data_IF_495141274911
#
_entry.id   IF_495141274911
#
_cell.length_a   1.000
_cell.length_b   1.000
_cell.length_c   1.000
_cell.angle_alpha   90.00
_cell.angle_beta   90.00
_cell.angle_gamma   90.00
#
_symmetry.space_group_name_H-M   'P 1'
#
loop_
_entity.id
_entity.type
_entity.pdbx_description
1 polymer ?
#
# COMPACT_ATOMS: atom_id res chain seq x y z
N UNK A 1 -25.69 -24.92 -37.38
CA UNK A 1 -24.42 -24.46 -37.19
C UNK A 1 -24.15 -23.07 -36.35
N UNK A 2 -25.15 -21.98 -37.07
CA UNK A 2 -25.05 -20.85 -36.50
C UNK A 2 -25.58 -20.38 -35.25
N UNK A 3 -26.87 -20.96 -34.33
CA UNK A 3 -27.52 -20.97 -33.34
C UNK A 3 -26.08 -21.11 -31.95
N UNK A 4 -25.65 -22.13 -32.22
CA UNK A 4 -24.80 -22.85 -31.08
C UNK A 4 -23.54 -21.80 -30.96
N UNK A 5 -23.10 -21.35 -31.82
CA UNK A 5 -21.90 -19.69 -32.37
C UNK A 5 -22.65 -18.55 -31.59
N UNK A 6 -24.43 -18.37 -32.12
CA UNK A 6 -24.76 -17.10 -31.08
C UNK A 6 -24.59 -17.42 -29.67
N UNK A 7 -24.96 -18.32 -28.94
CA UNK A 7 -25.36 -18.72 -27.92
C UNK A 7 -23.83 -18.60 -27.10
N UNK A 8 -22.61 -19.09 -27.58
CA UNK A 8 -21.38 -19.47 -27.16
C UNK A 8 -20.70 -17.91 -27.08
N UNK A 9 -21.17 -17.11 -28.05
CA UNK A 9 -20.54 -15.31 -28.43
C UNK A 9 -21.59 -14.72 -27.30
N UNK A 10 -22.89 -14.80 -26.94
CA UNK A 10 -23.45 -14.44 -25.92
C UNK A 10 -23.28 -14.74 -24.53
N UNK A 11 -22.85 -15.60 -24.25
CA UNK A 11 -22.08 -16.06 -23.05
C UNK A 11 -20.92 -15.60 -22.83
N UNK A 12 -19.92 -15.62 -24.15
CA UNK A 12 -18.56 -14.88 -23.64
C UNK A 12 -19.31 -13.41 -23.29
N UNK A 13 -20.07 -12.78 -23.87
CA UNK A 13 -20.24 -11.33 -23.55
C UNK A 13 -20.72 -11.19 -22.02
N UNK A 14 -21.81 -12.38 -21.53
CA UNK A 14 -22.27 -11.49 -20.47
C UNK A 14 -21.38 -12.24 -19.56
N UNK A 15 -20.36 -12.55 -19.64
CA UNK A 15 -19.08 -12.87 -18.85
C UNK A 15 -18.20 -11.65 -18.89
N UNK A 16 -18.11 -11.11 -20.12
CA UNK A 16 -17.08 -10.36 -20.01
C UNK A 16 -17.60 -8.13 -19.10
N UNK A 17 -19.26 -8.43 -19.32
CA UNK A 17 -20.00 -7.41 -19.02
C UNK A 17 -20.08 -7.71 -17.24
N UNK A 18 -20.46 -8.90 -17.40
CA UNK A 18 -20.73 -9.19 -15.25
C UNK A 18 -19.38 -9.04 -14.32
N UNK A 19 -18.10 -9.15 -15.25
CA UNK A 19 -16.56 -8.80 -14.81
C UNK A 19 -16.54 -7.49 -14.78
N UNK A 20 -16.63 -6.69 -15.69
CA UNK A 20 -16.48 -5.27 -15.70
C UNK A 20 -17.73 -4.49 -15.01
N UNK A 21 -18.81 -4.77 -14.27
CA UNK A 21 -19.66 -4.49 -13.37
C UNK A 21 -19.11 -5.04 -11.97
N UNK A 22 -18.94 -5.62 -11.80
CA UNK A 22 -18.20 -5.92 -10.33
C UNK A 22 -17.24 -5.23 -9.92
N UNK A 23 -16.05 -4.86 -11.18
CA UNK A 23 -14.50 -4.15 -11.37
C UNK A 23 -15.04 -2.83 -10.79
N UNK A 24 -16.59 -2.07 -11.74
CA UNK A 24 -17.19 -0.90 -11.29
C UNK A 24 -17.67 -0.84 -9.86
N UNK A 25 -18.07 -1.42 -9.74
CA UNK A 25 -18.82 -1.81 -8.05
C UNK A 25 -17.50 -1.64 -6.74
N UNK A 26 -16.41 -2.62 -7.42
CA UNK A 26 -15.15 -2.20 -6.58
C UNK A 26 -14.81 -0.97 -6.24
N UNK A 27 -14.68 -0.30 -7.84
CA UNK A 27 -13.94 1.02 -7.49
C UNK A 27 -14.67 2.10 -6.99
N UNK A 28 -16.15 1.93 -7.37
CA UNK A 28 -16.61 3.10 -6.34
C UNK A 28 -17.35 2.44 -4.74
N UNK A 29 -17.10 1.31 -4.42
CA UNK A 29 -16.87 1.39 -2.79
C UNK A 29 -15.30 1.37 -2.31
N UNK A 30 -14.73 1.76 -3.03
CA UNK A 30 -12.86 1.98 -2.27
C UNK A 30 -12.66 3.05 -2.86
N UNK A 31 -12.56 3.65 -4.12
CA UNK A 31 -11.61 5.10 -4.36
C UNK A 31 -12.35 6.03 -3.78
N UNK A 32 -12.50 7.03 -3.69
CA UNK A 32 -12.85 8.42 -3.16
C UNK A 32 -13.10 8.74 -4.39
N UNK A 33 -14.57 9.55 -4.36
CA UNK A 33 -14.83 10.53 -5.49
C UNK A 33 -14.10 11.65 -5.48
N UNK A 34 -13.23 12.42 -4.72
CA UNK A 34 -11.96 13.07 -4.86
C UNK A 34 -11.25 12.84 -5.79
N UNK A 35 -10.97 11.22 -5.79
CA UNK A 35 -9.76 10.97 -6.19
C UNK A 35 -9.79 10.42 -8.06
N UNK A 36 -10.97 10.00 -7.66
CA UNK A 36 -11.78 9.34 -8.99
C UNK A 36 -12.34 10.28 -10.13
N UNK A 37 -12.60 11.18 -10.01
CA UNK A 37 -13.24 12.29 -11.04
C UNK A 37 -12.33 12.81 -11.50
N UNK A 38 -10.90 13.29 -10.73
CA UNK A 38 -9.95 14.12 -11.52
C UNK A 38 -9.42 12.84 -12.86
N UNK A 39 -9.14 11.72 -12.34
CA UNK A 39 -9.08 10.93 -13.20
C UNK A 39 -9.98 9.79 -13.95
N UNK A 40 -11.38 10.39 -14.51
CA UNK A 40 -12.09 10.23 -15.62
C UNK A 40 -12.28 11.27 -16.16
N UNK A 41 -12.36 12.78 -15.95
CA UNK A 41 -12.31 13.77 -16.62
C UNK A 41 -10.82 13.61 -17.91
N UNK A 42 -9.75 13.45 -17.37
CA UNK A 42 -8.55 13.00 -17.86
C UNK A 42 -8.42 12.09 -19.19
N UNK A 43 -9.25 11.04 -18.89
CA UNK A 43 -9.33 10.07 -19.55
C UNK A 43 -10.82 10.16 -20.89
N UNK A 44 -11.65 11.30 -20.05
CA UNK A 44 -12.29 11.54 -20.89
C UNK A 44 -11.85 12.39 -22.23
N UNK A 45 -10.96 13.85 -21.99
CA UNK A 45 -11.04 14.07 -22.61
C UNK A 45 -9.26 13.55 -23.87
N UNK A 46 -8.78 12.67 -23.25
CA UNK A 46 -7.98 12.01 -24.36
C UNK A 46 -8.75 10.86 -24.66
N UNK A 47 -10.52 10.55 -24.54
CA UNK A 47 -11.32 9.89 -25.67
C UNK A 47 -10.72 7.79 -25.24
N UNK A 48 -9.77 8.13 -23.79
CA UNK A 48 -9.80 6.43 -23.61
C UNK A 48 -10.61 6.03 -22.26
N UNK A 49 -11.06 6.94 -22.35
CA UNK A 49 -12.73 6.26 -20.63
C UNK A 49 -12.56 4.58 -21.20
N UNK A 50 -11.70 3.87 -20.29
CA UNK A 50 -12.31 2.31 -19.99
C UNK A 50 -12.01 2.04 -18.73
N UNK A 51 -12.38 1.36 -18.16
CA UNK A 51 -12.83 0.90 -16.67
C UNK A 51 -11.30 0.52 -16.60
N UNK A 52 -10.99 -0.45 -17.57
CA UNK A 52 -9.31 -0.63 -17.52
C UNK A 52 -8.18 0.60 -17.54
N UNK A 53 -8.63 1.60 -18.31
CA UNK A 53 -7.89 2.83 -18.16
C UNK A 53 -7.89 3.50 -17.12
N UNK A 54 -9.12 4.06 -16.61
CA UNK A 54 -9.20 4.43 -14.75
C UNK A 54 -8.62 3.81 -13.96
N UNK A 55 -8.64 1.99 -14.04
CA UNK A 55 -7.87 1.51 -12.79
C UNK A 55 -6.82 1.29 -13.24
N UNK A 56 -6.09 1.58 -14.28
CA UNK A 56 -4.59 1.96 -14.85
C UNK A 56 -4.33 3.37 -14.20
N UNK A 57 -4.59 4.37 -14.62
CA UNK A 57 -4.52 5.94 -14.29
C UNK A 57 -4.65 6.06 -12.56
N UNK A 58 -5.67 5.74 -11.64
CA UNK A 58 -5.86 5.44 -10.64
C UNK A 58 -4.54 4.53 -9.85
N UNK A 59 -4.04 3.98 -10.59
CA UNK A 59 -2.83 2.48 -9.77
C UNK A 59 -1.77 3.74 -9.94
N UNK A 60 -1.24 4.33 -10.75
CA UNK A 60 -0.36 5.27 -11.61
C UNK A 60 -0.35 6.60 -10.73
N UNK A 61 -1.15 7.16 -10.35
CA UNK A 61 -1.15 7.75 -9.64
C UNK A 61 -1.42 7.88 -8.13
N UNK A 62 -1.96 6.63 -7.41
CA UNK A 62 -1.86 6.44 -6.27
C UNK A 62 -0.63 5.54 -5.84
N UNK A 63 -0.09 5.29 -6.92
CA UNK A 63 1.04 4.33 -6.65
C UNK A 63 2.18 5.09 -5.45
N UNK A 64 2.63 4.43 -4.53
CA UNK A 64 3.52 4.19 -3.73
C UNK A 64 4.90 5.27 -4.72
N UNK A 65 4.77 6.38 -4.70
CA UNK A 65 6.44 6.69 -5.48
C UNK A 65 7.76 6.07 -3.97
N UNK A 66 8.95 6.40 -4.96
CA UNK A 66 10.11 5.86 -3.98
C UNK A 66 9.85 6.88 -2.65
N UNK A 67 9.82 8.19 -2.89
CA UNK A 67 10.07 9.18 -1.80
C UNK A 67 8.35 8.25 -0.46
N UNK A 68 7.46 8.78 -1.24
CA UNK A 68 6.63 7.91 -0.05
C UNK A 68 6.38 6.61 0.53
N UNK A 69 7.10 5.52 -0.11
CA UNK A 69 7.65 4.32 0.15
C UNK A 69 8.76 4.24 1.45
N UNK A 70 9.70 5.61 1.11
CA UNK A 70 10.77 5.80 2.00
C UNK A 70 10.27 6.54 3.34
N UNK A 71 9.41 7.53 3.14
CA UNK A 71 8.81 7.87 4.18
C UNK A 71 7.88 7.06 4.97
N UNK A 72 7.23 5.95 4.65
CA UNK A 72 5.88 5.30 5.04
C UNK A 72 7.14 4.14 6.25
N UNK A 73 8.05 3.74 5.29
CA UNK A 73 9.21 2.95 5.78
C UNK A 73 9.89 3.34 7.42
N UNK A 74 9.99 4.61 7.19
CA UNK A 74 10.86 5.53 7.97
C UNK A 74 9.78 5.70 9.09
N UNK A 75 8.80 5.97 9.29
CA UNK A 75 7.34 6.33 9.80
C UNK A 75 6.96 5.16 10.53
N UNK A 76 6.97 3.83 9.74
CA UNK A 76 6.76 2.90 10.50
C UNK A 76 7.95 2.35 11.52
N UNK A 77 9.52 2.30 11.29
CA UNK A 77 10.49 2.34 11.70
C UNK A 77 10.29 3.14 13.03
N UNK A 78 10.04 4.30 13.36
CA UNK A 78 10.05 5.09 13.87
C UNK A 78 8.97 5.19 14.99
N UNK A 79 7.62 4.77 14.91
CA UNK A 79 6.64 4.69 15.50
C UNK A 79 6.71 3.19 16.24
N UNK A 80 7.77 2.19 15.48
CA UNK A 80 7.31 0.96 16.11
C UNK A 80 9.12 0.83 17.37
N UNK A 81 9.91 2.12 17.51
CA UNK A 81 10.74 2.23 18.74
C UNK A 81 9.86 2.84 19.20
N UNK A 82 9.32 3.76 19.30
CA UNK A 82 8.00 4.68 20.14
C UNK A 82 7.33 3.10 20.63
N UNK A 83 6.71 2.43 20.05
CA UNK A 83 5.96 1.49 20.80
C UNK A 83 6.81 0.84 21.72
N UNK A 84 8.57 0.56 21.88
CA UNK A 84 8.99 -0.60 22.59
C UNK A 84 9.25 0.60 23.98
N UNK A 85 9.11 1.92 24.02
CA UNK A 85 9.06 2.83 25.33
C UNK A 85 7.73 2.77 26.00
N UNK A 86 6.61 2.33 25.54
CA UNK A 86 4.81 2.10 26.23
C UNK A 86 5.49 0.85 26.68
N UNK A 87 5.20 0.56 27.87
CA UNK A 87 5.26 -0.67 28.60
C UNK A 87 4.24 -1.84 28.44
N UNK A 88 4.65 -2.94 28.11
CA UNK A 88 3.89 -4.21 28.12
C UNK A 88 3.81 -4.98 26.36
N UNK A 89 4.87 -4.97 25.92
CA UNK A 89 5.09 -5.27 24.68
C UNK A 89 5.89 -6.62 24.86
N UNK A 90 5.34 -7.73 24.61
CA UNK A 90 6.34 -8.93 24.13
C UNK A 90 7.77 -8.28 23.59
N UNK A 91 8.83 -9.03 24.13
CA UNK A 91 9.85 -8.74 23.67
C UNK A 91 10.47 -9.41 22.17
N UNK A 92 9.93 -10.61 21.70
CA UNK A 92 10.51 -11.45 21.00
C UNK A 92 9.27 -11.44 19.73
N UNK A 93 8.18 -11.00 19.48
CA UNK A 93 7.35 -10.30 18.96
C UNK A 93 7.84 -8.86 18.19
N UNK A 94 8.27 -8.03 19.30
CA UNK A 94 9.13 -6.80 18.91
C UNK A 94 10.15 -6.48 18.32
N UNK A 95 11.09 -7.85 18.95
CA UNK A 95 12.56 -7.64 18.31
C UNK A 95 11.87 -8.21 16.59
N UNK A 96 11.50 -9.22 16.58
CA UNK A 96 11.25 -9.77 14.76
C UNK A 96 10.46 -8.70 14.23
N UNK A 97 9.75 -7.50 14.35
CA UNK A 97 9.33 -6.82 14.00
C UNK A 97 9.94 -5.41 13.68
N UNK A 98 10.87 -5.42 14.61
CA UNK A 98 12.02 -4.30 14.23
C UNK A 98 12.83 -4.85 13.64
N UNK A 99 13.51 -5.94 13.22
CA UNK A 99 14.18 -6.36 12.46
C UNK A 99 13.85 -6.65 11.15
N UNK A 100 12.57 -6.74 10.98
CA UNK A 100 12.05 -6.78 9.60
C UNK A 100 11.88 -4.92 9.24
N UNK A 101 11.49 -4.28 10.23
CA UNK A 101 11.67 -2.92 9.88
C UNK A 101 13.10 -2.27 9.20
N UNK A 102 13.68 -2.67 10.27
CA UNK A 102 15.56 -2.48 10.17
C UNK A 102 15.97 -3.11 8.43
N UNK A 103 15.81 -4.13 8.49
CA UNK A 103 15.75 -4.79 7.53
C UNK A 103 15.20 -3.88 5.87
N UNK A 104 13.68 -3.40 5.72
CA UNK A 104 13.43 -2.27 4.95
C UNK A 104 14.05 -1.98 4.77
N UNK A 105 14.27 -0.53 5.88
CA UNK A 105 14.85 0.68 6.25
C UNK A 105 16.43 0.90 5.38
N UNK A 106 17.60 -0.62 5.74
CA UNK A 106 18.66 -0.64 5.30
C UNK A 106 18.50 -1.03 3.55
N UNK A 107 17.11 -1.49 2.70
CA UNK A 107 17.34 -1.83 1.52
C UNK A 107 16.88 -0.18 0.92
N UNK A 108 16.06 0.73 1.52
CA UNK A 108 16.05 1.90 1.41
C UNK A 108 16.83 3.01 1.06
N UNK A 109 17.86 2.46 2.10
CA UNK A 109 19.07 3.12 2.72
C UNK A 109 18.68 4.51 3.15
N UNK A 110 17.71 4.23 4.12
CA UNK A 110 16.73 5.51 5.31
C UNK A 110 18.14 5.98 6.23
N UNK A 111 18.37 7.14 6.34
CA UNK A 111 19.28 7.59 7.53
C UNK A 111 19.17 7.33 8.87
N UNK A 112 17.65 7.27 9.32
CA UNK A 112 17.40 7.39 10.25
C UNK A 112 18.36 6.14 11.24
N UNK A 113 18.35 5.35 10.56
CA UNK A 113 18.98 3.35 10.75
C UNK A 113 20.54 3.84 11.36
N UNK A 114 21.34 4.72 10.80
CA UNK A 114 22.21 4.33 10.27
C UNK A 114 22.72 5.79 11.10
N UNK A 115 24.33 5.02 11.66
CA UNK A 115 24.72 6.35 12.42
C UNK A 115 24.63 5.85 14.24
N UNK A 116 25.25 6.95 14.82
CA UNK A 116 25.48 7.02 16.70
C UNK A 116 24.09 7.03 17.08
N UNK A 117 23.41 8.45 16.25
CA UNK A 117 22.26 8.73 16.98
C UNK A 117 21.01 7.41 16.62
N UNK A 118 21.01 6.63 15.69
CA UNK A 118 20.07 5.13 15.17
C UNK A 118 20.67 4.31 16.38
N UNK A 119 22.05 3.77 17.12
CA UNK A 119 22.50 3.22 17.80
C UNK A 119 22.00 3.52 19.11
N UNK A 120 21.83 5.21 19.46
CA UNK A 120 21.34 5.57 20.86
C UNK A 120 19.45 5.59 20.88
N UNK A 121 19.28 5.72 20.01
CA UNK A 121 17.44 5.53 19.86
C UNK A 121 16.90 3.93 19.98
N UNK A 122 17.84 2.61 19.18
CA UNK A 122 17.45 1.97 19.68
C UNK A 122 17.66 1.33 21.41
N UNK A 123 18.87 2.04 21.52
CA UNK A 123 19.47 1.67 22.97
C UNK A 123 18.17 2.22 24.01
N UNK A 124 18.04 3.68 23.63
CA UNK A 124 17.01 4.38 24.66
C UNK A 124 14.99 3.74 24.28
N UNK A 125 14.97 2.71 23.29
CA UNK A 125 14.02 2.04 23.03
C UNK A 125 13.62 1.01 23.70
N UNK A 126 14.84 0.25 24.24
CA UNK A 126 15.45 -1.01 24.96
C UNK A 126 15.39 -0.89 26.44
N UNK A 127 15.99 0.55 26.76
CA UNK A 127 16.87 1.07 28.26
C UNK A 127 15.37 0.74 29.27
N UNK A 128 13.81 1.03 29.15
CA UNK A 128 12.89 0.77 30.13
C UNK A 128 12.20 -1.05 30.04
N UNK A 129 12.62 -1.98 29.10
CA UNK A 129 12.68 -3.41 28.88
C UNK A 129 13.58 -3.98 29.86
N UNK A 130 15.02 -2.99 30.20
CA UNK A 130 16.34 -4.08 30.59
C UNK A 130 16.12 -3.86 32.07
N UNK A 131 15.47 -2.53 32.47
CA UNK A 131 15.82 -1.93 34.28
C UNK A 131 13.72 -1.79 33.70
N UNK A 132 13.06 -2.14 34.21
CA UNK A 132 12.03 -1.71 34.30
C UNK A 132 11.89 -1.64 35.89
N UNK A 133 11.53 0.11 36.36
CA UNK A 133 11.32 0.18 37.20
C UNK A 133 9.57 0.45 37.62
#
# INVERSE_FOLDING_TARGET
>A
MQLAEYRADTSDWALKATRLQHMWTWVNATVDLQLLAPAMMTLVEQKKLTLQALIKALRTELAPTSISTINLVRAQYRAHLQKAKQGRVNPESWYTKWHSLYAKAKAYKIADIDGLLAVQDFLDALAPKLSPE
#
